data_IF_229792866221
#
_entry.id   IF_229792866221
#
_cell.length_a   1.000
_cell.length_b   1.000
_cell.length_c   1.000
_cell.angle_alpha   90.00
_cell.angle_beta   90.00
_cell.angle_gamma   90.00
#
_symmetry.space_group_name_H-M   'P 1'
#
loop_
_entity.id
_entity.type
_entity.pdbx_description
1 polymer ?
#
# COMPACT_ATOMS: atom_id res chain seq x y z
N UNK A 1 10.64 -6.76 -1.47
CA UNK A 1 9.55 -5.62 -1.97
C UNK A 1 10.15 -4.64 -1.34
N UNK A 2 9.63 -4.16 -0.14
CA UNK A 2 9.87 -2.84 0.34
C UNK A 2 11.54 -2.51 0.71
N UNK A 3 12.25 -3.81 1.14
CA UNK A 3 13.54 -3.20 1.51
C UNK A 3 14.15 -2.87 -0.06
N UNK A 4 13.87 -3.63 -1.01
CA UNK A 4 14.39 -3.00 -2.65
C UNK A 4 14.46 -1.63 -2.97
N UNK A 5 13.14 -0.87 -2.60
CA UNK A 5 12.47 -0.06 -2.91
C UNK A 5 12.84 1.31 -2.22
N UNK A 6 13.55 0.96 -0.83
CA UNK A 6 14.28 1.69 0.05
C UNK A 6 15.67 1.72 -0.11
N UNK A 7 16.17 1.28 -1.05
CA UNK A 7 17.08 1.19 -1.64
C UNK A 7 17.43 2.92 -2.67
N UNK A 8 16.30 3.07 -2.96
CA UNK A 8 16.00 4.16 -4.11
C UNK A 8 15.18 5.28 -3.91
N UNK A 9 14.53 5.10 -2.45
CA UNK A 9 14.14 5.85 -1.66
C UNK A 9 13.63 5.98 -0.24
N UNK A 10 13.91 6.91 0.20
CA UNK A 10 13.87 7.58 1.79
C UNK A 10 12.93 6.95 2.40
N UNK A 11 11.04 7.42 1.82
CA UNK A 11 9.97 7.38 2.10
C UNK A 11 9.56 6.33 1.11
N UNK A 12 8.38 6.00 1.26
CA UNK A 12 7.34 4.61 0.34
C UNK A 12 7.17 5.87 -1.08
N UNK A 13 6.61 7.17 -0.78
CA UNK A 13 6.08 7.86 -2.00
C UNK A 13 7.23 8.83 -2.26
N UNK A 14 8.64 8.96 -1.82
CA UNK A 14 9.41 10.11 -2.28
C UNK A 14 10.87 10.19 -0.81
N UNK A 15 11.07 11.05 -1.16
CA UNK A 15 12.23 12.10 0.19
C UNK A 15 11.37 12.36 1.33
N UNK A 16 10.17 12.96 1.31
CA UNK A 16 8.89 13.04 2.61
C UNK A 16 8.24 12.15 2.92
N UNK A 17 7.93 11.86 4.47
CA UNK A 17 7.10 10.67 4.97
C UNK A 17 5.62 11.62 4.32
N UNK A 18 4.83 10.18 4.42
CA UNK A 18 3.60 9.95 3.96
C UNK A 18 2.65 8.83 4.51
N UNK A 19 1.58 9.38 3.87
CA UNK A 19 0.27 8.10 4.84
C UNK A 19 0.88 6.88 4.51
N UNK A 20 1.33 6.36 3.82
CA UNK A 20 1.99 5.05 3.22
C UNK A 20 3.07 4.66 4.39
N UNK A 21 3.85 5.49 4.94
CA UNK A 21 4.90 5.27 5.51
C UNK A 21 4.37 4.85 7.06
N UNK A 22 3.36 5.59 7.45
CA UNK A 22 2.68 5.69 8.58
C UNK A 22 1.96 4.15 8.51
N UNK A 23 1.06 3.86 7.38
CA UNK A 23 0.23 2.82 6.99
C UNK A 23 1.11 1.49 7.00
N UNK A 24 2.36 1.63 6.84
CA UNK A 24 3.21 0.24 6.98
C UNK A 24 3.66 -0.04 8.26
N UNK A 25 4.45 1.09 9.04
CA UNK A 25 5.00 1.30 9.97
C UNK A 25 4.23 0.69 11.28
N UNK A 26 3.12 0.90 11.42
CA UNK A 26 2.43 0.26 12.24
C UNK A 26 2.38 -1.12 12.50
N UNK A 27 2.73 -1.91 11.40
CA UNK A 27 2.58 -3.22 11.30
C UNK A 27 3.69 -4.08 11.23
N UNK A 28 5.06 -2.79 10.95
CA UNK A 28 5.97 -3.23 10.53
C UNK A 28 6.93 -3.23 12.07
N UNK A 29 7.14 -2.18 12.88
CA UNK A 29 7.35 -1.74 14.64
C UNK A 29 7.26 -2.95 15.05
N UNK A 30 5.75 -3.72 14.97
CA UNK A 30 6.06 -4.86 15.47
C UNK A 30 7.20 -6.30 15.53
N UNK A 31 6.63 -6.64 13.82
CA UNK A 31 7.71 -7.46 13.33
C UNK A 31 9.57 -7.29 13.42
N UNK A 32 10.26 -6.10 12.95
CA UNK A 32 10.84 -5.59 12.94
C UNK A 32 11.74 -5.05 14.10
N UNK A 33 10.96 -4.77 15.28
CA UNK A 33 11.57 -3.90 16.42
C UNK A 33 11.35 -4.70 17.98
N UNK A 34 9.95 -5.57 17.51
CA UNK A 34 9.47 -5.80 19.01
C UNK A 34 9.69 -7.42 19.34
N UNK A 35 9.20 -8.32 18.59
CA UNK A 35 9.21 -9.21 18.23
C UNK A 35 10.84 -9.88 17.95
N UNK A 36 11.15 -10.79 18.75
CA UNK A 36 12.89 -11.44 18.63
C UNK A 36 12.80 -12.23 16.67
N UNK A 37 11.89 -12.85 16.80
CA UNK A 37 11.98 -13.69 15.68
C UNK A 37 11.77 -13.26 14.18
N UNK A 38 10.74 -12.40 14.06
CA UNK A 38 10.93 -11.92 12.95
C UNK A 38 11.79 -10.66 12.69
N UNK A 39 12.33 -9.83 13.63
CA UNK A 39 13.17 -9.12 14.05
C UNK A 39 14.50 -9.55 13.34
N UNK A 40 14.83 -10.86 14.37
CA UNK A 40 15.86 -11.46 12.84
C UNK A 40 15.87 -11.43 11.77
N UNK A 41 14.75 -12.11 11.44
CA UNK A 41 14.59 -12.46 10.21
C UNK A 41 14.48 -11.17 9.25
N UNK A 42 14.26 -10.02 9.19
CA UNK A 42 14.00 -8.86 8.93
C UNK A 42 15.90 -7.84 9.13
N UNK A 43 16.23 -8.88 9.70
CA UNK A 43 17.49 -7.87 10.04
C UNK A 43 18.56 -8.93 8.78
N UNK A 44 18.34 -10.29 8.74
CA UNK A 44 18.85 -10.80 7.45
C UNK A 44 18.17 -10.86 6.36
N UNK A 45 17.26 -10.50 5.70
CA UNK A 45 16.63 -10.48 4.50
C UNK A 45 16.49 -9.00 4.30
N UNK A 46 15.68 -7.98 5.07
CA UNK A 46 15.29 -6.84 4.30
C UNK A 46 16.33 -5.78 5.47
N UNK A 47 17.43 -5.43 5.88
CA UNK A 47 18.14 -4.40 6.76
C UNK A 47 17.06 -3.05 6.34
N UNK A 48 17.47 -3.00 5.43
CA UNK A 48 16.93 -1.50 5.06
C UNK A 48 15.37 -0.87 5.52
N UNK A 49 14.34 -2.08 5.66
CA UNK A 49 13.24 -2.00 6.51
C UNK A 49 13.50 -1.73 7.89
N UNK A 50 14.52 -2.76 8.36
CA UNK A 50 14.51 -2.15 9.67
C UNK A 50 15.06 -0.54 10.11
N UNK A 51 15.69 -0.31 9.47
CA UNK A 51 16.38 1.19 9.50
C UNK A 51 15.57 1.78 9.17
N UNK A 52 14.60 1.86 8.30
CA UNK A 52 13.62 2.91 7.93
C UNK A 52 12.30 2.58 8.60
N UNK A 53 11.98 1.67 9.76
CA UNK A 53 11.57 1.47 11.07
C UNK A 53 11.65 2.23 12.07
N UNK A 54 13.13 1.95 12.08
CA UNK A 54 14.04 2.89 13.17
C UNK A 54 14.11 4.58 12.54
N UNK A 55 14.07 4.98 11.33
CA UNK A 55 13.83 6.14 11.34
C UNK A 55 12.65 6.49 11.27
N UNK A 56 11.54 6.04 11.52
CA UNK A 56 10.14 6.26 11.16
C UNK A 56 9.72 5.92 12.98
N UNK A 57 10.72 6.05 13.76
CA UNK A 57 9.95 6.52 15.03
C UNK A 57 10.53 7.31 15.90
N UNK A 58 11.45 8.27 15.02
CA UNK A 58 11.16 9.55 15.72
C UNK A 58 11.50 10.14 14.24
N UNK A 59 10.82 11.25 13.53
CA UNK A 59 10.78 12.07 12.93
C UNK A 59 11.12 13.41 13.10
N UNK A 60 11.39 13.71 14.38
CA UNK A 60 11.78 15.17 14.61
C UNK A 60 12.38 16.01 14.12
N UNK A 61 12.32 16.86 13.80
CA UNK A 61 12.93 18.04 12.97
C UNK A 61 13.17 17.71 11.86
N UNK A 62 12.49 16.85 11.21
CA UNK A 62 11.84 16.80 9.82
C UNK A 62 11.02 17.42 9.07
N UNK A 63 10.96 18.23 8.32
CA UNK A 63 10.01 19.45 7.55
C UNK A 63 9.69 18.70 6.12
N UNK A 64 8.85 18.70 5.86
CA UNK A 64 8.27 17.79 4.39
C UNK A 64 8.10 19.04 3.57
N UNK A 65 8.80 18.66 2.77
CA UNK A 65 8.31 19.65 1.30
C UNK A 65 7.85 19.41 0.51
N UNK A 66 6.69 19.87 -0.36
CA UNK A 66 5.58 19.63 -1.27
C UNK A 66 6.34 19.11 -2.40
N UNK A 67 7.57 19.56 -2.91
CA UNK A 67 8.72 18.45 -3.72
C UNK A 67 9.44 17.64 -3.70
N UNK A 68 9.29 16.75 -2.16
CA UNK A 68 9.51 15.87 -2.09
C UNK A 68 8.69 14.61 -2.25
N UNK A 69 7.67 14.86 -2.67
CA UNK A 69 6.99 13.55 -3.35
C UNK A 69 7.61 13.05 -4.71
N UNK A 70 7.66 11.26 -5.18
CA UNK A 70 7.88 10.60 -6.26
C UNK A 70 7.12 11.69 -7.24
N UNK A 71 7.89 11.61 -8.21
CA UNK A 71 7.21 12.42 -9.28
C UNK A 71 6.68 11.79 -10.24
N UNK A 72 5.54 11.93 -10.50
CA UNK A 72 4.62 11.15 -11.82
C UNK A 72 5.04 10.85 -12.66
N UNK A 73 6.21 11.37 -13.61
CA UNK A 73 6.58 11.09 -14.47
C UNK A 73 7.60 10.41 -14.66
N UNK A 74 8.17 9.59 -13.24
CA UNK A 74 9.37 8.94 -12.83
C UNK A 74 9.18 8.32 -11.76
N UNK A 75 8.48 7.55 -12.08
CA UNK A 75 7.67 6.17 -10.87
C UNK A 75 8.64 4.97 -10.90
N UNK A 76 9.41 4.86 -10.07
CA UNK A 76 10.16 3.57 -10.13
C UNK A 76 9.29 1.99 -10.49
N UNK A 77 10.34 1.09 -10.84
CA UNK A 77 9.96 -0.09 -10.90
C UNK A 77 9.52 -0.69 -9.19
N UNK A 78 10.51 -0.37 -8.54
CA UNK A 78 10.72 -0.72 -7.07
C UNK A 78 9.17 -0.32 -7.07
N UNK A 79 8.73 1.10 -6.92
CA UNK A 79 7.52 1.46 -6.31
C UNK A 79 6.18 0.24 -7.01
N UNK A 80 6.04 0.57 -8.67
CA UNK A 80 5.61 -0.33 -9.19
C UNK A 80 5.48 -1.85 -8.53
N UNK A 81 6.28 -2.70 -8.44
CA UNK A 81 6.25 -3.71 -7.51
C UNK A 81 5.68 -3.75 -6.50
N UNK A 82 5.38 -2.88 -5.72
CA UNK A 82 4.47 -2.96 -4.41
C UNK A 82 3.24 -2.39 -4.69
N UNK A 83 2.88 -1.84 -5.88
CA UNK A 83 1.60 -2.21 -6.48
C UNK A 83 1.00 -2.88 -6.82
N UNK A 84 1.84 -3.91 -7.62
CA UNK A 84 1.70 -5.34 -8.11
C UNK A 84 1.84 -5.92 -6.88
N UNK A 85 2.05 -6.42 -6.04
CA UNK A 85 2.07 -6.79 -4.74
C UNK A 85 0.84 -6.81 -3.79
N UNK A 86 0.23 -4.97 -3.96
CA UNK A 86 -1.10 -5.07 -3.10
C UNK A 86 -2.27 -5.08 -3.93
N UNK A 87 -2.19 -5.17 -5.65
CA UNK A 87 -3.49 -5.66 -6.71
C UNK A 87 -3.21 -7.21 -6.96
N UNK A 88 -2.18 -7.77 -6.48
CA UNK A 88 -2.34 -9.29 -6.30
C UNK A 88 -2.77 -9.96 -5.34
N UNK A 89 -2.54 -8.96 -3.87
CA UNK A 89 -3.45 -10.56 -2.23
C UNK A 89 -4.02 -9.22 -1.47
N UNK A 90 -4.52 -7.90 -2.06
CA UNK A 90 -5.16 -6.82 -1.19
C UNK A 90 -6.54 -6.33 -1.99
N UNK A 91 -6.71 -6.14 -3.50
CA UNK A 91 -7.07 -5.42 -4.37
C UNK A 91 -8.68 -7.03 -4.53
N UNK A 92 -8.44 -7.91 -4.33
CA UNK A 92 -9.30 -8.96 -4.57
C UNK A 92 -10.40 -9.33 -3.22
N UNK A 93 -10.05 -9.02 -2.74
CA UNK A 93 -10.31 -8.78 -1.11
C UNK A 93 -11.39 -7.63 -0.65
N UNK A 94 -10.69 -6.70 -1.24
CA UNK A 94 -11.28 -5.33 -0.85
C UNK A 94 -12.71 -5.21 -1.98
N UNK A 95 -12.30 -5.77 -3.16
CA UNK A 95 -13.40 -5.45 -4.14
C UNK A 95 -14.37 -6.46 -3.83
N UNK A 96 -14.27 -8.12 -3.32
CA UNK A 96 -15.14 -8.64 -3.05
C UNK A 96 -16.23 -8.70 -1.54
N UNK A 97 -15.28 -8.42 -0.98
CA UNK A 97 -15.71 -7.58 0.46
C UNK A 97 -16.88 -6.54 0.22
N UNK A 98 -16.54 -5.53 -0.88
CA UNK A 98 -17.57 -4.27 -1.21
C UNK A 98 -18.90 -5.27 -2.12
N UNK A 99 -18.62 -6.18 -2.28
CA UNK A 99 -19.86 -6.53 -3.26
C UNK A 99 -20.57 -7.27 -2.07
N UNK A 100 -19.58 -8.39 -1.29
CA UNK A 100 -20.56 -9.00 -0.21
C UNK A 100 -21.38 -7.99 0.41
N UNK A 101 -21.16 -6.77 0.88
CA UNK A 101 -21.82 -5.83 1.40
C UNK A 101 -22.91 -5.62 1.18
N UNK A 102 -22.60 -5.32 -0.60
CA UNK A 102 -23.77 -4.50 -1.28
C UNK A 102 -24.80 -5.41 -1.39
N UNK A 103 -24.55 -6.77 -1.68
CA UNK A 103 -26.20 -7.83 -1.60
C UNK A 103 -26.35 -8.65 -0.13
N UNK A 104 -25.31 -7.81 1.12
CA UNK A 104 -25.92 -8.21 2.36
C UNK A 104 -25.25 -9.64 2.83
N UNK A 105 -24.30 -9.93 1.95
CA UNK A 105 -23.83 -11.68 2.01
C UNK A 105 -23.71 -11.95 3.28
N UNK A 106 -23.64 -13.01 3.71
CA UNK A 106 -22.57 -13.72 5.18
C UNK A 106 -21.54 -13.50 5.35
N UNK A 107 -20.84 -13.64 4.06
CA UNK A 107 -19.47 -14.26 3.69
C UNK A 107 -18.88 -13.10 2.51
N UNK A 108 -17.52 -13.09 2.41
CA UNK A 108 -16.41 -12.41 1.32
C UNK A 108 -16.07 -13.94 0.78
N UNK A 109 -16.56 -14.62 0.09
CA UNK A 109 -15.53 -15.59 -0.83
C UNK A 109 -14.87 -15.14 -1.87
N UNK A 110 -13.44 -15.15 -1.90
CA UNK A 110 -12.66 -14.94 -3.07
C UNK A 110 -11.66 -15.79 -3.32
N UNK A 111 -10.74 -15.38 -4.76
CA UNK A 111 -9.37 -15.83 -4.34
C UNK A 111 -8.21 -15.17 -3.85
N UNK A 112 -7.03 -15.25 -3.56
CA UNK A 112 -6.04 -14.49 -3.25
C UNK A 112 -4.52 -15.10 -3.42
N UNK A 113 -4.22 -14.85 -4.30
CA UNK A 113 -3.00 -15.88 -4.81
C UNK A 113 -3.08 -16.91 -5.20
N UNK A 114 -4.11 -17.11 -6.17
CA UNK A 114 -4.39 -18.80 -6.07
C UNK A 114 -4.96 -19.95 -4.71
N UNK A 115 -5.46 -18.59 -3.32
CA UNK A 115 -5.90 -19.59 -2.53
C UNK A 115 -6.92 -19.24 -1.98
N UNK A 116 -8.20 -20.35 -1.82
CA UNK A 116 -9.60 -19.50 -1.15
C UNK A 116 -9.46 -18.78 -0.14
N UNK A 117 -10.10 -17.75 -0.25
CA UNK A 117 -10.26 -16.64 1.12
C UNK A 117 -11.60 -16.31 1.16
N UNK A 118 -11.61 -16.80 2.61
CA UNK A 118 -13.30 -16.27 3.32
C UNK A 118 -13.37 -15.87 4.37
N UNK A 119 -14.32 -14.83 4.82
CA UNK A 119 -14.01 -14.02 5.92
C UNK A 119 -15.85 -13.48 6.34
N UNK A 120 -15.78 -12.62 7.21
CA UNK A 120 -16.81 -12.02 7.19
C UNK A 120 -16.98 -10.50 6.63
N UNK A 121 -17.88 -10.08 5.99
CA UNK A 121 -18.30 -8.65 5.38
C UNK A 121 -17.17 -7.54 6.69
N UNK A 122 -17.03 -6.91 5.96
CA UNK A 122 -16.14 -5.76 6.81
C UNK A 122 -16.29 -4.62 6.29
N UNK A 123 -17.71 -3.98 7.24
CA UNK A 123 -17.62 -2.32 6.82
C UNK A 123 -17.04 -1.34 6.36
N UNK A 124 -15.75 -1.44 7.50
CA UNK A 124 -14.94 -0.47 7.49
C UNK A 124 -13.75 -0.28 6.54
N UNK A 125 -13.54 -1.39 5.74
CA UNK A 125 -12.82 -1.81 4.35
C UNK A 125 -13.53 -1.17 3.01
N UNK A 126 -15.18 -1.54 3.14
CA UNK A 126 -15.72 -0.55 2.16
C UNK A 126 -15.99 1.05 1.91
N UNK A 127 -15.47 1.31 3.26
CA UNK A 127 -15.41 2.33 3.49
C UNK A 127 -14.32 3.23 2.65
N UNK A 128 -13.23 2.45 3.26
CA UNK A 128 -11.67 2.91 2.71
C UNK A 128 -11.72 2.70 1.18
N UNK A 129 -11.96 1.70 0.38
CA UNK A 129 -12.90 1.75 -1.29
C UNK A 129 -13.18 3.04 -1.33
N UNK A 130 -14.15 2.81 -1.09
CA UNK A 130 -15.32 4.38 -1.60
C UNK A 130 -14.26 5.66 -1.25
N UNK A 131 -13.63 5.48 -0.45
CA UNK A 131 -12.98 6.82 -0.35
C UNK A 131 -11.97 7.29 -1.42
N UNK A 132 -11.27 6.06 -1.77
CA UNK A 132 -10.31 5.72 -2.69
C UNK A 132 -11.18 6.13 -4.31
N UNK A 133 -12.37 5.83 -4.34
CA UNK A 133 -13.02 5.73 -5.87
C UNK A 133 -13.21 7.26 -5.53
N UNK A 134 -13.76 7.99 -4.27
CA UNK A 134 -13.76 9.26 -4.65
C UNK A 134 -12.99 10.15 -4.79
N UNK A 135 -11.80 9.67 -4.22
CA UNK A 135 -10.58 10.84 -4.64
C UNK A 135 -10.31 10.28 -5.71
N UNK A 136 -10.08 9.43 -6.56
CA UNK A 136 -9.79 9.33 -7.72
C UNK A 136 -10.97 9.79 -8.96
N UNK A 137 -12.11 10.07 -8.46
CA UNK A 137 -13.45 10.78 -9.09
C UNK A 137 -12.72 11.97 -9.38
N UNK A 138 -12.58 13.15 -7.89
CA UNK A 138 -12.12 13.96 -7.82
C UNK A 138 -11.10 14.47 -8.61
N UNK A 139 -10.13 13.70 -9.22
CA UNK A 139 -8.62 14.14 -10.15
C UNK A 139 -9.35 14.66 -11.38
N UNK A 140 -8.57 15.65 -11.84
CA UNK A 140 -8.38 16.34 -12.91
C UNK A 140 -8.54 15.47 -14.43
N UNK A 141 -9.24 15.53 -15.08
CA UNK A 141 -8.96 14.43 -16.62
C UNK A 141 -7.56 13.86 -16.70
N UNK A 142 -6.77 15.03 -16.86
CA UNK A 142 -5.02 15.09 -16.79
C UNK A 142 -4.52 14.04 -16.13
N UNK A 143 -4.78 14.03 -14.72
CA UNK A 143 -3.90 13.64 -13.49
C UNK A 143 -4.19 12.24 -13.20
N UNK A 144 -5.81 11.97 -13.29
CA UNK A 144 -6.62 11.04 -13.51
C UNK A 144 -6.26 9.92 -14.51
N UNK A 145 -6.09 10.31 -15.67
CA UNK A 145 -5.31 9.37 -16.71
C UNK A 145 -3.63 9.23 -16.91
N UNK A 146 -3.22 9.96 -16.04
CA UNK A 146 -1.60 9.45 -15.13
C UNK A 146 -1.93 8.88 -14.70
N UNK A 147 -2.28 8.73 -13.51
CA UNK A 147 -2.44 7.91 -12.47
C UNK A 147 -3.36 6.26 -13.02
N UNK A 148 -4.28 6.30 -13.88
CA UNK A 148 -4.70 5.23 -14.51
C UNK A 148 -3.47 4.53 -15.60
N UNK A 149 -2.48 5.43 -16.15
CA UNK A 149 -1.32 4.75 -16.37
C UNK A 149 -0.37 4.00 -15.08
N UNK A 150 0.03 4.68 -14.54
CA UNK A 150 0.62 4.17 -13.33
C UNK A 150 -0.13 2.93 -12.73
N UNK A 151 -1.55 2.82 -12.44
CA UNK A 151 -1.74 1.47 -11.34
C UNK A 151 -2.08 0.51 -12.76
N UNK A 152 -1.95 0.30 -14.54
CA UNK A 152 -2.32 -0.02 -15.40
C UNK A 152 -1.66 -1.39 -15.01
N UNK A 153 -2.20 -2.65 -15.12
CA UNK A 153 -1.61 -4.10 -14.85
C UNK A 153 -1.00 -3.92 -13.47
N UNK A 154 -1.01 -3.26 -12.57
CA UNK A 154 -0.41 -3.87 -11.35
C UNK A 154 -1.49 -4.37 -10.37
N UNK A 155 -2.66 -4.36 -10.94
CA UNK A 155 -4.41 -4.90 -10.52
C UNK A 155 -4.68 -4.01 -9.70
N UNK A 156 -4.18 -3.30 -9.16
CA UNK A 156 -4.91 -1.73 -8.72
C UNK A 156 -6.12 -1.07 -9.38
N UNK A 157 -5.98 -0.70 -10.45
CA UNK A 157 -6.76 -0.76 -11.74
C UNK A 157 -8.40 -1.04 -11.23
N UNK A 158 -8.18 -2.44 -10.70
CA UNK A 158 -9.71 -2.96 -10.36
C UNK A 158 -10.34 -2.19 -9.46
N UNK A 159 -9.62 -1.38 -8.59
CA UNK A 159 -10.18 -1.00 -7.34
C UNK A 159 -11.36 0.16 -8.36
N UNK A 160 -10.92 0.65 -9.36
CA UNK A 160 -11.57 2.06 -10.02
C UNK A 160 -12.10 1.48 -10.88
N UNK A 161 -12.54 0.04 -11.13
CA UNK A 161 -13.27 -0.48 -12.72
C UNK A 161 -15.04 -0.65 -12.09
#
# INVERSE_FOLDING_TARGET
LLDAHLTTSRFVMGARPGTADFGLYGQLSQLVAFDPTPAAIALELAPRVAAWVDLLEDLSGVEPADDGWTSRDTVPATFRALLEEIGRVYVPFLVANAAALAHSAERVECEIDGRPWVQRPFPYQAKCLARLREGHTALGTSDRRVLDAILAGSGCERLFA
#
